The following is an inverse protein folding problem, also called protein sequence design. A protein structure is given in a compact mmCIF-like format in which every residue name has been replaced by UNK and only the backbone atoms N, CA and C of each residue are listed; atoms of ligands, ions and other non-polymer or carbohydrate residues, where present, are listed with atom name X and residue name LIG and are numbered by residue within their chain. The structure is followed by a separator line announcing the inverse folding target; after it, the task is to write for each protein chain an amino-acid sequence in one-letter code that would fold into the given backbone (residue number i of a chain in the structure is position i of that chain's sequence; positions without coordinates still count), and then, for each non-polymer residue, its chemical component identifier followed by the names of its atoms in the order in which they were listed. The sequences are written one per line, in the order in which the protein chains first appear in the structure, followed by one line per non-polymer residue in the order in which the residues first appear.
data_IF_813522260367
#
_entry.id   IF_813522260367
#
_cell.length_a   1.000
_cell.length_b   1.000
_cell.length_c   1.000
_cell.angle_alpha   90.00
_cell.angle_beta   90.00
_cell.angle_gamma   90.00
#
_symmetry.space_group_name_H-M   'P 1'
#
loop_
_entity.id
_entity.type
_entity.pdbx_description
1 polymer ?
#
# COMPACT_ATOMS: atom_id res chain seq x y z
N UNK A 1 5.62 19.26 -4.10
CA UNK A 1 7.08 18.73 -3.80
C UNK A 1 8.18 19.78 -3.99
N UNK A 2 8.97 20.46 -3.29
CA UNK A 2 10.19 21.83 -3.23
C UNK A 2 11.35 21.04 -3.53
N UNK A 3 11.66 19.83 -2.96
CA UNK A 3 12.80 18.82 -3.66
C UNK A 3 11.97 17.39 -3.54
N UNK A 4 13.12 16.57 -4.16
CA UNK A 4 12.62 15.40 -4.30
C UNK A 4 13.02 14.68 -2.98
N UNK A 5 12.48 13.26 -2.71
CA UNK A 5 12.99 12.75 -1.09
C UNK A 5 14.36 12.01 -1.81
N UNK A 6 15.06 12.35 -0.68
CA UNK A 6 16.37 11.28 -0.79
C UNK A 6 16.49 10.13 -0.07
N UNK A 7 15.60 8.85 -0.45
CA UNK A 7 15.57 7.78 -0.15
C UNK A 7 16.89 6.81 0.55
N UNK A 8 17.19 6.45 1.51
CA UNK A 8 18.44 5.53 1.78
C UNK A 8 18.16 4.23 1.13
N UNK A 9 19.01 3.79 0.17
CA UNK A 9 19.03 2.16 -0.14
C UNK A 9 18.00 0.85 1.03
N UNK A 10 17.56 0.41 0.84
CA UNK A 10 17.29 -0.46 1.92
C UNK A 10 18.38 -1.57 2.55
N UNK A 11 19.00 -1.72 1.22
CA UNK A 11 20.16 -2.63 1.65
C UNK A 11 21.41 -1.80 2.89
N UNK A 12 21.23 -0.69 2.75
CA UNK A 12 22.29 -0.20 3.54
C UNK A 12 21.49 -0.15 5.35
N UNK A 13 19.98 -0.40 5.45
CA UNK A 13 19.62 -0.39 6.69
C UNK A 13 19.74 -1.36 7.80
N UNK A 14 20.63 -2.59 7.14
CA UNK A 14 21.09 -3.30 8.10
C UNK A 14 20.32 -4.39 8.84
N UNK A 15 18.93 -4.67 8.23
CA UNK A 15 17.91 -4.96 8.73
C UNK A 15 18.00 -6.62 8.41
N UNK A 16 18.05 -6.89 7.01
CA UNK A 16 18.40 -8.29 5.89
C UNK A 16 19.28 -8.37 5.76
N UNK A 17 19.95 -9.73 6.07
CA UNK A 17 21.37 -10.22 5.42
C UNK A 17 21.16 -10.79 3.72
N UNK A 18 19.72 -11.18 3.58
CA UNK A 18 19.39 -11.38 2.01
C UNK A 18 18.44 -9.76 1.54
N UNK A 19 19.09 -9.65 0.33
CA UNK A 19 19.01 -8.57 -0.54
C UNK A 19 17.73 -8.92 -0.79
N UNK A 20 17.22 -10.33 -1.72
CA UNK A 20 16.51 -10.90 -2.67
C UNK A 20 14.98 -10.96 -2.36
N UNK A 21 13.86 -10.25 -3.04
CA UNK A 21 12.57 -10.11 -2.83
C UNK A 21 11.50 -11.93 -2.62
N UNK A 22 11.17 -11.62 -1.62
CA UNK A 22 10.41 -10.67 -0.73
C UNK A 22 11.56 -10.51 0.57
N UNK A 23 11.57 -9.22 0.69
CA UNK A 23 12.05 -9.04 2.13
C UNK A 23 10.93 -8.89 3.13
N UNK A 24 11.71 -9.92 3.98
CA UNK A 24 10.23 -10.35 5.22
C UNK A 24 10.07 -10.05 6.30
N UNK A 25 9.22 -9.30 6.87
CA UNK A 25 9.37 -8.81 8.57
C UNK A 25 8.04 -9.61 8.61
N UNK A 26 7.95 -10.08 9.78
CA UNK A 26 7.11 -11.36 10.24
C UNK A 26 7.16 -11.29 11.64
N UNK A 27 5.66 -11.84 12.88
CA UNK A 27 5.57 -11.63 13.87
C UNK A 27 4.28 -11.59 14.32
N UNK A 28 4.11 -11.55 15.26
CA UNK A 28 2.43 -11.41 15.62
C UNK A 28 1.52 -9.90 16.11
N UNK A 29 0.46 -10.00 15.69
CA UNK A 29 -0.43 -9.04 15.44
C UNK A 29 0.17 -7.69 17.58
N UNK A 30 -0.19 -8.93 18.34
CA UNK A 30 0.45 -8.18 19.22
C UNK A 30 1.42 -9.07 20.32
N UNK A 31 2.15 -8.64 20.90
CA UNK A 31 2.54 -9.25 21.49
C UNK A 31 2.01 -9.59 22.74
N UNK A 32 1.62 -10.81 23.82
CA UNK A 32 0.96 -11.52 24.23
C UNK A 32 1.47 -12.05 25.89
N UNK A 33 2.38 -12.45 25.82
CA UNK A 33 3.01 -13.19 26.77
C UNK A 33 4.62 -13.23 25.93
N UNK A 34 5.65 -13.18 27.10
CA UNK A 34 6.96 -13.60 26.95
C UNK A 34 6.96 -15.19 26.02
N UNK A 35 6.62 -15.76 26.81
CA UNK A 35 6.46 -17.21 26.08
C UNK A 35 5.90 -17.58 24.64
N UNK A 36 4.28 -16.89 24.40
CA UNK A 36 3.88 -16.72 23.05
C UNK A 36 5.25 -16.16 22.16
N UNK A 37 5.64 -15.07 22.27
CA UNK A 37 6.25 -13.85 21.78
C UNK A 37 7.63 -14.88 21.12
N UNK A 38 8.48 -15.40 22.11
CA UNK A 38 9.54 -16.03 21.89
C UNK A 38 9.58 -17.56 21.42
N UNK A 39 8.11 -17.99 21.38
CA UNK A 39 7.79 -19.47 20.72
C UNK A 39 7.69 -19.23 19.32
N UNK A 40 6.98 -17.81 19.07
CA UNK A 40 6.80 -17.54 17.76
C UNK A 40 7.98 -17.20 16.76
N UNK A 41 8.69 -16.23 17.45
CA UNK A 41 10.03 -16.06 17.13
C UNK A 41 10.93 -16.77 16.88
N UNK A 42 11.29 -17.63 17.76
CA UNK A 42 12.07 -19.06 17.66
C UNK A 42 11.52 -19.78 16.42
N UNK A 43 10.48 -20.26 16.46
CA UNK A 43 9.65 -20.72 14.74
C UNK A 43 10.13 -19.97 13.57
N UNK A 44 9.88 -19.17 13.77
CA UNK A 44 10.03 -17.89 12.05
C UNK A 44 11.52 -17.48 11.95
N UNK A 45 12.46 -17.80 13.09
CA UNK A 45 14.01 -17.72 12.70
C UNK A 45 14.61 -18.42 12.25
N UNK A 46 13.79 -20.03 12.87
CA UNK A 46 14.05 -21.51 12.31
C UNK A 46 13.73 -21.78 10.37
N UNK A 47 12.71 -20.81 9.71
CA UNK A 47 12.17 -20.65 8.97
C UNK A 47 13.20 -19.35 7.91
N UNK A 48 14.43 -18.87 8.51
CA UNK A 48 15.08 -17.74 7.85
C UNK A 48 14.80 -16.28 8.19
N UNK A 49 13.39 -15.80 9.02
CA UNK A 49 13.06 -14.71 9.40
C UNK A 49 13.89 -13.58 9.92
N UNK A 50 14.13 -12.76 9.81
CA UNK A 50 15.61 -12.23 10.03
C UNK A 50 14.49 -10.57 11.19
N UNK A 51 13.60 -10.23 10.63
CA UNK A 51 13.56 -8.92 11.47
C UNK A 51 11.62 -9.59 11.78
N UNK A 52 11.35 -9.75 12.97
CA UNK A 52 10.27 -9.49 13.67
C UNK A 52 9.79 -8.43 13.92
N UNK A 53 8.30 -8.53 13.91
CA UNK A 53 7.21 -7.33 14.05
C UNK A 53 6.04 -7.75 15.55
N UNK A 54 6.05 -6.96 16.36
CA UNK A 54 5.24 -7.45 17.53
C UNK A 54 3.99 -6.00 18.11
N UNK A 55 3.05 -5.70 17.72
CA UNK A 55 2.37 -4.88 18.60
C UNK A 55 2.73 -5.24 20.00
N UNK A 56 3.07 -3.57 20.69
CA UNK A 56 3.15 -3.36 21.87
C UNK A 56 2.39 -2.74 22.58
N UNK A 57 1.99 -1.67 21.83
CA UNK A 57 0.33 -0.65 21.85
C UNK A 57 -0.60 -0.93 20.96
N UNK A 58 -1.94 -1.45 21.19
CA UNK A 58 -2.46 -1.72 20.52
C UNK A 58 -3.85 -0.55 20.11
N UNK A 59 -4.49 0.30 19.07
CA UNK A 59 -4.95 1.29 19.20
C UNK A 59 -6.77 0.50 18.49
N UNK A 60 -7.47 0.32 19.95
CA UNK A 60 -8.83 0.09 19.95
C UNK A 60 -9.48 0.59 19.57
N UNK A 61 -10.78 -0.32 18.74
CA UNK A 61 -12.05 1.24 18.34
C UNK A 61 -12.57 1.00 19.28
N UNK A 62 -13.14 0.01 20.38
CA UNK A 62 -14.12 -0.13 21.70
C UNK A 62 -12.76 -0.15 23.06
N UNK A 63 -12.94 0.35 23.60
CA UNK A 63 -12.31 0.83 24.88
C UNK A 63 -12.42 -1.16 25.83
N UNK A 64 -11.88 -1.65 26.68
CA UNK A 64 -12.02 -3.12 27.39
C UNK A 64 -11.65 -4.39 26.29
N UNK A 65 -10.95 -4.10 25.15
CA UNK A 65 -9.99 -5.09 24.33
C UNK A 65 -8.80 -5.09 24.93
N UNK A 66 -8.12 -5.94 24.59
CA UNK A 66 -6.33 -6.36 24.83
C UNK A 66 -6.13 -4.95 24.04
N UNK A 67 -5.20 -4.22 25.13
CA UNK A 67 -4.72 -2.62 24.46
C UNK A 67 -3.15 -3.20 24.05
N UNK A 68 -2.62 -4.24 24.34
CA UNK A 68 -1.60 -4.71 24.09
C UNK A 68 -0.78 -4.62 25.45
N UNK A 69 0.62 -5.12 25.96
CA UNK A 69 1.41 -5.19 26.63
C UNK A 69 1.52 -3.72 27.40
N UNK A 70 1.81 -3.41 26.88
CA UNK A 70 2.33 -1.58 26.64
C UNK A 70 4.52 -1.99 26.74
N UNK A 71 4.71 -1.00 27.59
CA UNK A 71 6.26 -1.39 27.63
C UNK A 71 6.70 -2.65 28.76
N UNK A 72 5.98 -3.07 29.46
CA UNK A 72 6.19 -4.18 29.85
C UNK A 72 6.77 -5.69 28.85
N UNK A 73 6.37 -5.28 27.50
CA UNK A 73 6.34 -6.24 26.98
C UNK A 73 7.73 -5.92 26.05
N UNK A 74 8.29 -4.43 25.88
CA UNK A 74 9.80 -4.25 25.37
C UNK A 74 11.08 -5.05 25.70
N UNK A 75 10.98 -5.65 27.07
CA UNK A 75 12.22 -6.15 28.02
C UNK A 75 12.50 -7.32 26.63
N UNK A 76 10.69 -8.31 26.41
CA UNK A 76 11.02 -9.18 26.04
C UNK A 76 11.21 -9.58 24.34
N UNK A 77 11.13 -8.10 23.98
CA UNK A 77 12.04 -8.06 22.00
C UNK A 77 13.27 -8.28 22.16
N UNK A 78 13.58 -7.46 23.05
CA UNK A 78 14.96 -7.29 23.65
C UNK A 78 15.60 -8.28 24.29
N UNK A 79 15.07 -9.04 24.71
CA UNK A 79 15.59 -10.66 24.81
C UNK A 79 15.60 -11.39 23.62
N UNK A 80 14.70 -11.65 22.69
CA UNK A 80 14.52 -12.13 21.94
C UNK A 80 15.41 -11.54 20.56
N UNK A 81 15.86 -9.89 20.32
CA UNK A 81 17.08 -9.88 19.50
C UNK A 81 18.29 -10.42 20.57
N UNK A 82 18.48 -10.42 21.64
CA UNK A 82 19.90 -11.40 22.40
C UNK A 82 19.76 -12.37 21.81
N UNK A 83 18.87 -13.47 22.41
CA UNK A 83 19.15 -14.71 21.90
C UNK A 83 19.24 -15.50 20.76
N UNK A 84 18.36 -14.61 19.84
CA UNK A 84 18.30 -14.77 18.91
C UNK A 84 18.51 -14.55 17.63
N UNK A 85 18.99 -13.04 18.19
CA UNK A 85 19.63 -12.60 16.97
C UNK A 85 18.94 -12.10 15.83
N UNK A 86 18.00 -11.82 16.09
CA UNK A 86 16.17 -11.10 15.45
C UNK A 86 16.56 -9.15 15.45
N UNK A 87 16.39 -8.70 14.62
CA UNK A 87 16.41 -7.36 14.50
C UNK A 87 14.66 -7.20 15.05
N UNK A 88 14.13 -6.12 16.07
CA UNK A 88 13.02 -6.22 16.64
C UNK A 88 12.35 -4.96 16.15
N UNK A 89 11.06 -5.11 16.08
CA UNK A 89 10.50 -3.95 15.29
C UNK A 89 9.09 -3.89 16.12
N UNK A 90 8.30 -2.52 16.71
CA UNK A 90 7.52 -2.50 16.86
C UNK A 90 6.56 -0.80 15.91
N UNK A 91 4.87 -0.96 16.41
CA UNK A 91 4.14 0.61 15.92
C UNK A 91 4.24 1.47 16.70
N UNK A 92 4.71 2.49 16.09
CA UNK A 92 4.79 4.03 17.33
C UNK A 92 3.48 4.58 16.61
N UNK A 93 3.28 5.07 17.93
CA UNK A 93 1.52 6.57 17.70
C UNK A 93 1.65 7.32 18.05
N UNK A 94 2.89 7.97 19.15
CA UNK A 94 2.89 9.18 19.53
C UNK A 94 4.37 9.41 19.98
N UNK A 95 5.07 10.53 20.45
CA UNK A 95 6.11 10.57 21.18
C UNK A 95 7.21 10.08 21.88
N UNK A 96 5.55 9.44 22.97
CA UNK A 96 6.39 8.30 24.00
C UNK A 96 6.58 7.50 23.75
N UNK A 97 5.59 6.41 22.61
CA UNK A 97 5.93 5.32 22.19
C UNK A 97 7.40 5.46 21.70
N UNK A 98 8.12 6.40 20.63
CA UNK A 98 9.10 6.52 19.84
C UNK A 98 9.98 6.64 20.99
N UNK A 99 10.29 7.31 22.29
CA UNK A 99 11.60 7.67 23.13
C UNK A 99 11.71 6.28 24.05
N UNK A 100 10.74 5.68 24.10
CA UNK A 100 10.38 4.22 25.18
C UNK A 100 10.98 3.28 24.08
N UNK A 101 10.73 2.66 22.79
CA UNK A 101 11.05 2.42 21.60
C UNK A 101 12.65 2.29 21.56
N UNK A 102 13.25 3.44 21.30
CA UNK A 102 14.44 3.85 21.31
C UNK A 102 14.88 3.06 22.52
N UNK A 103 14.98 3.56 23.78
CA UNK A 103 15.53 2.86 25.18
C UNK A 103 15.29 1.85 25.00
N UNK A 104 14.62 1.15 24.26
CA UNK A 104 14.90 -0.33 24.37
C UNK A 104 15.66 -0.98 22.78
N UNK A 105 15.94 -0.24 21.99
CA UNK A 105 16.94 -0.37 21.51
C UNK A 105 16.34 -0.83 19.59
N UNK A 106 15.34 -0.63 19.70
CA UNK A 106 14.46 -1.22 18.49
C UNK A 106 15.04 -0.48 17.40
N UNK A 107 15.40 -2.03 16.14
CA UNK A 107 15.84 -1.74 15.29
C UNK A 107 15.40 -0.68 13.75
N UNK A 108 13.81 -0.84 14.17
CA UNK A 108 12.76 -0.36 12.69
C UNK A 108 11.28 -0.40 13.94
N UNK A 109 10.74 1.02 13.53
CA UNK A 109 9.39 1.39 14.06
C UNK A 109 8.69 1.32 12.43
N UNK A 110 7.13 1.34 12.73
CA UNK A 110 6.43 1.65 11.76
C UNK A 110 5.14 2.43 12.36
N UNK A 111 4.50 3.56 11.75
CA UNK A 111 3.69 4.17 11.85
C UNK A 111 2.89 3.51 11.12
N UNK A 112 1.36 3.33 12.37
CA UNK A 112 0.14 2.54 11.94
C UNK A 112 -0.57 3.40 10.72
N UNK A 113 -1.60 2.73 10.28
CA UNK A 113 -3.00 3.60 9.09
C UNK A 113 -3.63 4.87 9.57
N UNK A 114 -3.75 4.56 11.10
CA UNK A 114 -4.64 5.60 11.87
C UNK A 114 -3.70 6.88 12.39
N UNK A 115 -2.53 6.65 12.75
CA UNK A 115 -1.34 7.86 12.62
C UNK A 115 -1.36 8.44 11.42
N UNK A 116 -1.22 7.64 10.13
CA UNK A 116 -1.05 8.10 9.08
C UNK A 116 -2.06 9.36 9.01
N UNK A 117 -2.83 8.60 9.09
CA UNK A 117 -4.42 9.83 8.75
C UNK A 117 -4.55 10.75 9.87
N UNK A 118 -3.70 11.03 10.81
CA UNK A 118 -3.66 12.06 10.93
C UNK A 118 -2.03 13.19 11.07
N UNK A 119 -1.96 14.49 10.56
CA UNK A 119 -0.45 14.99 10.07
C UNK A 119 -0.24 15.36 11.66
N UNK A 120 -0.95 16.06 12.88
CA UNK A 120 -0.18 16.34 13.63
C UNK A 120 0.60 15.13 14.77
N UNK A 121 0.01 14.03 14.17
CA UNK A 121 0.54 12.57 14.68
C UNK A 121 1.89 12.38 13.89
N UNK A 122 1.36 12.59 13.33
CA UNK A 122 3.32 12.36 12.63
C UNK A 122 4.19 13.30 12.42
N UNK A 123 3.52 14.37 12.65
CA UNK A 123 4.85 15.24 13.36
C UNK A 123 5.14 15.21 14.29
N UNK A 124 4.71 14.97 15.93
CA UNK A 124 5.05 14.37 16.70
C UNK A 124 5.93 13.43 17.02
N UNK A 125 5.56 12.41 15.81
CA UNK A 125 6.27 11.02 15.94
C UNK A 125 7.41 11.83 14.96
N UNK A 126 7.24 12.36 14.18
CA UNK A 126 8.70 12.58 13.01
C UNK A 126 9.82 13.55 14.37
N UNK A 127 9.16 14.57 14.66
CA UNK A 127 9.83 15.17 15.60
C UNK A 127 10.65 14.35 17.31
N UNK A 128 10.28 13.42 17.68
CA UNK A 128 10.30 12.71 18.64
C UNK A 128 11.61 11.71 17.68
N UNK A 129 11.48 11.14 16.62
CA UNK A 129 12.68 10.71 15.79
C UNK A 129 14.22 11.51 15.69
N UNK A 130 14.12 12.60 15.74
CA UNK A 130 15.02 13.18 14.78
C UNK A 130 16.20 12.87 15.58
N UNK A 131 17.39 13.03 14.37
CA UNK A 131 18.64 12.30 14.82
C UNK A 131 19.37 10.59 15.64
N UNK A 132 18.27 10.08 15.22
CA UNK A 132 17.82 8.73 15.14
C UNK A 132 17.90 8.08 14.25
N UNK A 133 18.63 6.99 13.84
CA UNK A 133 19.51 6.45 12.43
C UNK A 133 19.19 5.02 12.25
N UNK A 134 17.07 4.85 12.86
CA UNK A 134 16.99 3.51 12.28
C UNK A 134 15.48 3.81 11.17
N UNK A 135 15.21 2.31 10.46
CA UNK A 135 14.52 2.35 9.32
C UNK A 135 13.10 2.68 10.13
N UNK A 136 11.75 3.76 9.12
CA UNK A 136 11.07 3.58 9.48
C UNK A 136 10.26 3.63 8.48
N UNK A 137 8.95 2.58 9.28
CA UNK A 137 7.95 2.67 7.75
C UNK A 137 6.74 3.01 8.24
N UNK A 138 5.98 3.73 7.23
CA UNK A 138 4.76 4.43 6.99
C UNK A 138 3.88 3.91 6.34
N UNK A 139 2.40 3.53 7.49
CA UNK A 139 1.36 2.28 6.79
C UNK A 139 0.71 3.31 5.91
N UNK A 140 -0.06 3.16 4.84
CA UNK A 140 -1.39 4.08 3.97
C UNK A 140 -1.94 4.64 4.89
N UNK A 141 -2.55 5.46 4.70
CA UNK A 141 -4.05 5.64 5.54
C UNK A 141 -4.69 5.43 5.81
N UNK A 142 -5.90 4.93 6.51
CA UNK A 142 -6.95 4.26 6.17
C UNK A 142 -8.24 4.65 5.05
N UNK A 143 -8.31 5.98 4.88
CA UNK A 143 -8.88 6.46 3.56
C UNK A 143 -7.71 6.57 2.50
N UNK A 144 -8.49 6.44 1.30
CA UNK A 144 -7.36 6.48 -0.13
C UNK A 144 -7.11 8.32 -0.57
N UNK A 145 -6.11 8.57 0.12
CA UNK A 145 -5.36 9.64 0.10
C UNK A 145 -3.90 9.37 -0.02
N UNK A 146 -3.39 9.82 -1.39
CA UNK A 146 -2.01 9.52 -1.49
C UNK A 146 -1.17 10.87 -0.79
N UNK A 147 -1.83 12.03 -0.97
CA UNK A 147 -0.98 13.05 -0.92
C UNK A 147 -0.47 12.77 0.57
N UNK A 148 -1.58 12.60 1.71
CA UNK A 148 -1.91 12.58 3.02
C UNK A 148 -0.51 11.65 3.38
N UNK A 149 0.02 10.48 2.38
CA UNK A 149 0.63 9.45 2.84
C UNK A 149 2.05 10.43 2.18
N UNK A 150 2.02 10.74 1.32
CA UNK A 150 3.44 11.30 0.95
C UNK A 150 3.72 12.59 1.83
N UNK A 151 2.83 13.29 2.57
CA UNK A 151 3.17 14.07 3.52
C UNK A 151 3.48 13.91 4.81
N UNK A 152 3.16 12.13 4.74
CA UNK A 152 3.70 11.78 6.31
C UNK A 152 5.32 11.47 5.98
N UNK A 153 5.67 11.22 4.41
CA UNK A 153 7.02 10.82 4.24
C UNK A 153 7.92 11.97 4.50
N UNK A 154 7.62 12.95 4.06
CA UNK A 154 8.20 14.72 3.75
C UNK A 154 8.05 15.00 5.26
N UNK A 155 7.30 14.71 6.13
CA UNK A 155 7.58 15.20 7.58
C UNK A 155 8.58 14.81 8.15
N UNK A 156 9.06 13.04 8.27
CA UNK A 156 9.87 12.65 8.69
C UNK A 156 11.36 12.65 8.21
N UNK A 157 11.42 13.09 6.68
CA UNK A 157 12.67 13.64 5.75
C UNK A 157 13.38 14.75 6.20
N UNK A 158 11.64 15.51 6.51
CA UNK A 158 12.18 16.96 7.27
C UNK A 158 12.94 16.72 8.65
N UNK A 159 12.63 16.06 9.30
CA UNK A 159 13.29 15.87 10.61
C UNK A 159 15.16 15.12 10.15
N UNK A 160 15.69 14.54 8.96
CA UNK A 160 16.81 14.09 8.92
C UNK A 160 16.73 12.78 8.48
N UNK A 161 15.31 12.01 8.55
CA UNK A 161 14.60 10.99 8.72
C UNK A 161 15.17 10.45 6.99
N UNK A 162 16.45 9.19 6.55
CA UNK A 162 16.60 8.35 5.21
C UNK A 162 16.03 7.53 4.98
N UNK A 163 15.85 6.45 5.84
CA UNK A 163 16.08 5.68 6.30
C UNK A 163 14.05 5.08 5.81
N UNK A 164 13.69 5.41 5.09
CA UNK A 164 11.93 5.53 4.91
C UNK A 164 11.23 4.30 3.97
N UNK A 165 10.47 3.84 4.53
CA UNK A 165 9.73 2.55 3.83
C UNK A 165 8.23 3.03 3.17
N UNK A 166 7.25 2.23 2.72
CA UNK A 166 5.86 2.35 2.26
C UNK A 166 5.13 1.06 2.55
N UNK A 167 4.15 0.98 3.57
CA UNK A 167 3.70 -0.76 4.48
C UNK A 167 2.23 0.09 3.38
N UNK A 168 1.97 -0.69 2.48
CA UNK A 168 0.35 -0.85 1.83
C UNK A 168 0.07 -2.10 2.76
N UNK A 169 -1.62 -1.63 3.29
CA UNK A 169 -2.34 -2.37 4.02
C UNK A 169 -3.96 -2.26 3.47
N UNK A 170 -4.17 -1.98 2.38
CA UNK A 170 -5.27 -2.03 1.70
C UNK A 170 -5.77 -0.27 2.27
N UNK A 171 -7.50 -0.25 1.88
CA UNK A 171 -8.35 1.30 2.17
C UNK A 171 -9.19 0.78 2.67
N UNK A 172 -10.46 1.46 3.98
CA UNK A 172 -11.58 1.18 4.54
C UNK A 172 -12.25 1.04 3.44
N UNK A 173 -13.45 0.62 3.36
CA UNK A 173 -14.57 0.25 2.45
C UNK A 173 -15.77 0.37 3.14
N UNK A 174 -16.94 1.21 2.38
CA UNK A 174 -18.09 1.43 3.53
C UNK A 174 -18.57 -0.37 3.28
N UNK A 175 -18.49 -1.11 1.81
CA UNK A 175 -19.30 -2.03 1.54
C UNK A 175 -18.70 -3.11 2.56
N UNK A 176 -19.45 -4.20 2.40
CA UNK A 176 -18.54 -5.64 3.09
C UNK A 176 -18.06 -6.02 1.67
N UNK A 177 -16.73 -6.37 1.83
CA UNK A 177 -16.08 -7.16 0.69
C UNK A 177 -15.18 -8.74 0.55
N UNK A 178 -14.56 -8.95 -0.41
CA UNK A 178 -13.58 -10.13 -0.26
C UNK A 178 -13.10 -10.06 0.76
N UNK A 179 -12.18 -8.83 1.25
CA UNK A 179 -11.39 -8.46 2.29
C UNK A 179 -11.79 -7.72 2.85
N UNK A 180 -10.71 -7.48 3.92
CA UNK A 180 -11.40 -6.38 5.24
C UNK A 180 -11.35 -4.95 4.72
N UNK A 181 -9.93 -5.15 3.88
CA UNK A 181 -9.57 -3.71 3.54
C UNK A 181 -9.31 -3.58 1.75
N UNK A 182 -9.76 -2.83 1.18
CA UNK A 182 -9.98 -2.82 -0.71
C UNK A 182 -8.45 -2.87 -0.61
N UNK A 183 -7.26 -3.11 -1.52
CA UNK A 183 -6.46 -3.05 -1.91
C UNK A 183 -6.21 -1.35 -2.80
N UNK A 184 -6.91 -1.27 -3.64
CA UNK A 184 -6.58 -0.13 -4.47
C UNK A 184 -5.07 0.12 -5.53
N UNK A 185 -4.63 -0.73 -5.54
CA UNK A 185 -3.23 -1.33 -6.29
C UNK A 185 -2.81 0.04 -6.78
N UNK A 186 -3.88 1.08 -7.41
CA UNK A 186 -3.26 1.83 -8.42
C UNK A 186 -2.42 3.08 -7.27
N UNK A 187 -2.56 3.02 -6.16
CA UNK A 187 -2.44 4.18 -5.11
C UNK A 187 -0.95 3.77 -4.90
N UNK A 188 -0.08 2.86 -3.85
CA UNK A 188 0.74 2.62 -4.07
C UNK A 188 2.10 2.26 -4.98
N UNK A 189 1.21 2.14 -6.55
CA UNK A 189 1.76 2.15 -7.88
C UNK A 189 2.20 3.91 -8.29
N UNK A 190 1.28 4.57 -7.86
CA UNK A 190 1.45 5.88 -8.09
C UNK A 190 2.72 6.58 -6.86
N UNK A 191 2.52 5.66 -5.37
CA UNK A 191 3.27 6.33 -4.67
C UNK A 191 4.71 6.29 -5.18
N UNK A 192 4.75 4.92 -5.94
CA UNK A 192 6.22 4.54 -6.13
C UNK A 192 6.70 5.29 -7.60
N UNK A 193 5.53 5.92 -8.59
CA UNK A 193 6.02 6.58 -9.35
C UNK A 193 6.50 8.28 -9.08
N UNK A 194 5.99 8.52 -7.95
CA UNK A 194 6.50 9.77 -7.59
C UNK A 194 7.46 9.88 -6.67
N UNK A 195 8.07 8.76 -5.87
CA UNK A 195 9.04 8.65 -4.98
C UNK A 195 9.44 7.28 -5.31
N UNK A 196 10.18 7.11 -6.60
CA UNK A 196 10.77 6.02 -6.97
C UNK A 196 11.87 5.21 -6.25
N UNK A 197 12.82 5.56 -5.06
CA UNK A 197 13.39 4.75 -4.30
C UNK A 197 12.74 4.50 -3.27
N UNK A 198 11.70 4.62 -3.07
CA UNK A 198 10.94 4.44 -1.49
C UNK A 198 10.72 2.97 -1.56
N UNK A 199 11.63 1.62 -0.56
CA UNK A 199 10.80 0.59 -0.65
C UNK A 199 9.73 0.29 -0.13
N UNK A 200 8.96 -0.78 -0.57
CA UNK A 200 7.34 -0.91 -0.94
C UNK A 200 6.92 -2.29 -0.11
N UNK A 201 6.61 -2.47 1.03
CA UNK A 201 5.82 -3.36 1.80
C UNK A 201 4.28 -3.91 1.20
N UNK A 202 3.99 -4.85 1.24
CA UNK A 202 2.78 -5.47 1.50
C UNK A 202 2.09 -6.02 2.70
N UNK A 203 1.52 -5.40 3.21
CA UNK A 203 0.94 -5.89 4.34
C UNK A 203 -0.11 -6.98 4.03
N UNK A 204 -0.43 -8.35 3.65
CA UNK A 204 -1.26 -8.94 3.22
C UNK A 204 -2.51 -9.15 4.38
N UNK A 205 -1.88 -9.52 5.40
CA UNK A 205 -2.69 -9.66 6.68
C UNK A 205 -3.78 -9.17 6.93
N UNK A 206 -3.11 -7.54 6.63
CA UNK A 206 -4.47 -6.34 7.35
C UNK A 206 -5.71 -6.08 6.16
N UNK A 207 -4.97 -6.74 4.51
CA UNK A 207 -5.68 -6.18 3.35
C UNK A 207 -6.93 -7.55 3.52
N UNK A 208 -6.45 -8.42 3.96
CA UNK A 208 -7.33 -9.76 3.88
C UNK A 208 -8.12 -9.81 4.71
N UNK A 209 -7.48 -9.74 6.13
CA UNK A 209 -8.48 -9.97 7.37
C UNK A 209 -8.91 -11.47 7.67
N UNK A 210 -8.06 -12.48 6.65
CA UNK A 210 -8.51 -13.96 6.55
C UNK A 210 -7.25 -14.39 6.33
N UNK A 211 -7.15 -15.36 7.25
CA UNK A 211 -5.96 -16.34 6.58
C UNK A 211 -5.48 -17.03 4.94
N UNK A 212 -6.96 -17.12 4.80
CA UNK A 212 -6.92 -18.17 3.03
C UNK A 212 -6.43 -16.94 2.15
N UNK A 213 -6.46 -15.71 2.51
CA UNK A 213 -6.71 -14.81 1.27
C UNK A 213 -4.74 -14.02 0.85
N UNK A 214 -4.04 -14.53 2.42
CA UNK A 214 -2.64 -13.99 2.56
C UNK A 214 -1.57 -14.66 1.48
N UNK A 215 -2.12 -15.63 0.53
CA UNK A 215 -1.08 -15.97 -0.33
C UNK A 215 -1.43 -15.63 -1.57
N UNK A 216 -2.52 -15.30 -2.03
CA UNK A 216 -3.66 -14.42 -3.33
C UNK A 216 -2.71 -12.60 -3.11
N UNK A 217 -2.48 -12.12 -2.29
CA UNK A 217 -2.58 -10.95 -1.71
C UNK A 217 -0.47 -10.84 -1.87
N UNK A 218 0.08 -11.66 -1.30
CA UNK A 218 1.42 -11.52 -1.62
C UNK A 218 1.68 -12.00 -2.53
N UNK A 219 1.37 -12.86 -3.54
CA UNK A 219 1.92 -13.11 -4.67
C UNK A 219 1.66 -11.94 -5.59
N UNK A 220 0.16 -11.22 -5.34
CA UNK A 220 -0.09 -9.98 -6.17
C UNK A 220 0.52 -8.83 -5.84
N UNK A 221 1.26 -8.79 -4.52
CA UNK A 221 2.44 -7.80 -4.62
C UNK A 221 3.71 -7.79 -5.22
N UNK A 222 3.82 -9.23 -5.19
CA UNK A 222 5.29 -9.63 -5.97
C UNK A 222 5.14 -9.44 -7.51
N UNK A 223 4.11 -9.67 -7.87
CA UNK A 223 3.78 -9.78 -9.32
C UNK A 223 3.77 -7.89 -9.81
N UNK A 224 3.40 -6.89 -8.70
CA UNK A 224 2.89 -5.67 -8.87
C UNK A 224 4.59 -4.67 -8.38
N UNK A 225 5.84 -5.85 -8.06
CA UNK A 225 7.12 -4.94 -8.07
C UNK A 225 7.36 -4.57 -6.47
N UNK A 226 6.75 -5.38 -5.77
CA UNK A 226 7.15 -5.02 -4.34
C UNK A 226 7.81 -5.16 -3.66
N UNK A 227 8.94 -4.55 -2.58
CA UNK A 227 9.91 -4.81 -2.25
C UNK A 227 10.09 -6.04 -0.99
N UNK A 228 9.13 -5.98 -0.04
CA UNK A 228 8.94 -7.16 0.56
C UNK A 228 7.44 -7.48 0.77
N UNK A 229 7.30 -7.99 2.28
CA UNK A 229 6.16 -8.20 2.77
C UNK A 229 6.00 -7.72 4.33
N UNK A 230 5.07 -7.35 4.82
CA UNK A 230 4.65 -7.39 6.45
C UNK A 230 3.92 -8.56 7.08
N UNK A 231 4.01 -9.45 7.45
CA UNK A 231 3.15 -10.59 7.72
C UNK A 231 3.16 -11.20 9.36
N UNK A 232 1.51 -10.92 9.74
CA UNK A 232 1.20 -11.59 10.95
C UNK A 232 1.43 -13.08 11.30
N UNK A 233 1.95 -13.44 12.00
CA UNK A 233 2.57 -14.91 12.35
C UNK A 233 2.26 -14.95 13.98
N UNK A 234 1.53 -16.20 14.29
CA UNK A 234 1.53 -16.61 15.64
C UNK A 234 1.68 -17.38 16.03
N UNK A 235 1.96 -18.33 17.08
CA UNK A 235 2.52 -19.67 17.33
C UNK A 235 1.34 -20.72 17.33
N UNK A 236 0.28 -19.91 18.13
CA UNK A 236 -1.13 -20.41 17.95
C UNK A 236 -2.46 -19.42 17.35
N UNK A 237 -2.72 -19.39 16.05
CA UNK A 237 -3.55 -18.57 16.11
C UNK A 237 -5.18 -18.42 16.22
N UNK A 238 -5.30 -19.28 16.88
CA UNK A 238 -6.63 -19.19 17.29
C UNK A 238 -7.00 -19.08 18.21
N UNK A 239 -6.01 -19.21 19.06
CA UNK A 239 -5.62 -18.37 20.41
C UNK A 239 -5.47 -16.76 20.78
N UNK A 240 -4.98 -16.14 19.41
CA UNK A 240 -4.47 -14.73 19.50
C UNK A 240 -5.23 -13.74 20.60
N UNK A 241 -4.87 -12.77 21.00
CA UNK A 241 -5.94 -11.57 21.70
C UNK A 241 -6.13 -10.91 20.47
N UNK A 242 -5.67 -10.90 19.56
CA UNK A 242 -5.96 -9.46 18.55
C UNK A 242 -5.61 -10.60 17.23
N UNK A 243 -6.79 -9.94 16.29
CA UNK A 243 -6.95 -10.45 14.86
C UNK A 243 -6.75 -11.64 14.52
N UNK A 244 -6.78 -12.60 15.56
CA UNK A 244 -6.63 -14.24 14.92
C UNK A 244 -6.97 -14.54 13.95
N UNK A 245 -8.14 -14.31 12.99
CA UNK A 245 -8.78 -15.02 11.88
C UNK A 245 -7.45 -14.50 10.87
N UNK A 246 -6.67 -13.61 10.87
CA UNK A 246 -5.70 -13.00 9.57
C UNK A 246 -4.27 -13.76 10.23
N UNK A 247 -3.94 -14.18 11.79
CA UNK A 247 -2.94 -14.62 11.87
C UNK A 247 -2.37 -15.98 11.30
N UNK A 248 -1.05 -16.22 10.32
CA UNK A 248 -0.76 -17.56 10.36
C UNK A 248 0.24 -18.45 11.45
N UNK A 249 0.37 -19.37 10.80
CA UNK A 249 1.47 -20.18 12.06
C UNK A 249 3.37 -19.80 11.30
N UNK A 250 3.70 -20.06 11.33
CA UNK A 250 5.71 -19.46 10.92
C UNK A 250 5.53 -20.77 10.10
N UNK A 251 4.90 -22.01 10.08
CA UNK A 251 5.39 -23.19 9.29
C UNK A 251 3.75 -23.07 8.24
N UNK A 252 3.01 -22.28 8.10
CA UNK A 252 2.14 -21.55 7.30
C UNK A 252 3.22 -20.48 6.27
N UNK A 253 3.79 -19.98 7.34
CA UNK A 253 4.44 -18.09 6.54
C UNK A 253 5.44 -18.96 5.48
N UNK A 254 6.11 -19.97 6.02
CA UNK A 254 7.11 -20.98 4.83
C UNK A 254 6.35 -21.51 4.02
N UNK A 255 5.65 -22.18 4.00
CA UNK A 255 4.68 -22.95 2.84
C UNK A 255 4.77 -21.88 1.95
N UNK A 256 3.96 -20.21 2.22
CA UNK A 256 3.41 -19.10 1.54
C UNK A 256 4.49 -18.84 0.92
N UNK A 257 5.77 -18.14 0.99
CA UNK A 257 7.06 -17.92 0.25
C UNK A 257 7.50 -19.11 -0.35
N UNK A 258 7.63 -20.66 0.43
CA UNK A 258 7.86 -21.74 -0.95
C UNK A 258 6.73 -21.88 -1.70
N UNK A 259 5.64 -20.74 -2.29
CA UNK A 259 4.88 -20.96 -3.39
C UNK A 259 4.86 -19.50 -4.19
N UNK A 260 5.43 -18.90 -3.64
CA UNK A 260 5.53 -17.70 -3.80
C UNK A 260 6.69 -17.26 -5.44
N UNK A 261 6.40 -16.94 -6.56
CA UNK A 261 6.83 -16.94 -8.04
C UNK A 261 7.15 -15.25 -7.71
N UNK A 262 8.39 -15.00 -7.67
CA UNK A 262 9.33 -14.00 -7.81
C UNK A 262 9.56 -13.95 -9.33
N UNK A 263 9.45 -13.02 -10.01
CA UNK A 263 9.65 -12.32 -11.38
C UNK A 263 10.55 -10.67 -11.55
N UNK A 264 11.56 -11.37 -12.14
CA UNK A 264 12.63 -10.50 -12.47
C UNK A 264 11.46 -8.79 -13.32
N UNK A 265 12.05 -7.29 -12.82
CA UNK A 265 11.19 -6.56 -13.56
C UNK A 265 12.29 -6.22 -15.05
N UNK A 266 13.16 -6.65 -14.97
CA UNK A 266 14.38 -6.97 -16.26
C UNK A 266 14.62 -7.73 -16.86
N UNK A 267 14.28 -8.73 -17.10
CA UNK A 267 15.03 -9.81 -17.32
C UNK A 267 16.14 -9.97 -18.65
N UNK A 268 17.34 -10.44 -18.43
CA UNK A 268 18.52 -10.12 -19.20
C UNK A 268 18.60 -10.93 -20.48
N UNK A 269 17.48 -11.63 -21.12
CA UNK A 269 17.37 -12.13 -21.73
C UNK A 269 16.74 -10.81 -22.62
N UNK A 270 17.96 -10.90 -24.08
CA UNK A 270 17.47 -9.53 -25.43
C UNK A 270 16.41 -10.19 -25.77
N UNK A 271 16.24 -11.40 -26.40
CA UNK A 271 14.65 -11.33 -27.18
C UNK A 271 13.69 -11.18 -26.76
N UNK A 272 13.34 -11.81 -25.11
CA UNK A 272 11.98 -11.20 -24.58
C UNK A 272 11.87 -9.99 -24.39
N UNK A 273 12.93 -8.70 -24.65
CA UNK A 273 12.70 -7.44 -24.33
C UNK A 273 12.81 -6.93 -25.75
N UNK A 274 13.44 -7.22 -26.99
CA UNK A 274 12.85 -6.79 -28.28
C UNK A 274 11.42 -6.96 -28.36
N UNK A 275 10.90 -8.00 -27.96
CA UNK A 275 9.23 -8.63 -28.39
C UNK A 275 8.31 -7.84 -27.56
N UNK A 276 8.63 -7.51 -26.41
CA UNK A 276 7.95 -6.14 -25.33
C UNK A 276 8.13 -5.16 -26.07
N UNK A 277 9.02 -4.33 -26.29
CA UNK A 277 9.04 -3.39 -26.68
C UNK A 277 8.37 -3.24 -28.02
N UNK A 278 8.15 -4.16 -29.01
CA UNK A 278 7.60 -3.76 -30.46
C UNK A 278 6.20 -3.81 -30.11
N UNK A 279 5.75 -4.89 -29.25
CA UNK A 279 4.54 -4.78 -28.33
C UNK A 279 4.21 -3.48 -27.52
N UNK A 280 4.91 -2.51 -27.17
CA UNK A 280 4.89 -1.01 -26.35
C UNK A 280 4.51 -0.54 -27.39
N UNK A 281 5.45 -0.43 -28.83
CA UNK A 281 5.70 0.53 -30.06
C UNK A 281 3.72 0.62 -30.45
N UNK A 282 3.40 -0.81 -30.44
CA UNK A 282 1.90 -1.08 -31.45
C UNK A 282 1.19 0.16 -30.38
N UNK A 283 1.26 -0.93 -28.85
CA UNK A 283 0.26 -0.49 -28.04
C UNK A 283 0.10 1.53 -27.86
N UNK A 284 1.69 2.15 -27.85
CA UNK A 284 1.77 3.48 -28.15
C UNK A 284 1.10 4.25 -29.70
N UNK A 285 0.99 3.46 -30.54
CA UNK A 285 0.44 4.24 -31.96
C UNK A 285 -0.93 4.07 -31.64
N UNK A 286 -1.78 2.42 -30.82
CA UNK A 286 -2.87 2.92 -30.47
C UNK A 286 -3.60 4.18 -29.49
N UNK A 287 -2.45 4.51 -28.59
CA UNK A 287 -2.21 5.42 -27.66
C UNK A 287 -2.47 6.84 -28.20
N UNK A 288 -1.61 7.03 -28.89
CA UNK A 288 -1.81 8.07 -29.98
C UNK A 288 -3.17 8.28 -30.56
N UNK A 289 -3.79 7.44 -31.31
CA UNK A 289 -4.76 7.37 -32.26
C UNK A 289 -5.75 7.44 -30.83
N UNK A 290 -6.10 7.23 -29.68
CA UNK A 290 -6.73 7.27 -28.41
C UNK A 290 -7.08 9.11 -28.22
N UNK A 291 -5.88 9.17 -27.91
CA UNK A 291 -5.61 10.64 -27.91
C UNK A 291 -6.53 11.98 -28.84
N UNK A 292 -5.94 11.54 -30.60
CA UNK A 292 -6.45 12.41 -31.44
C UNK A 292 -8.00 12.19 -31.50
N UNK A 293 -8.58 10.91 -31.21
CA UNK A 293 -10.21 10.79 -31.32
C UNK A 293 -10.47 11.46 -30.30
N UNK A 294 -10.06 11.47 -29.03
CA UNK A 294 -10.31 12.40 -28.00
C UNK A 294 -10.33 13.88 -28.23
N UNK A 295 -9.24 14.46 -28.70
CA UNK A 295 -9.14 15.76 -29.22
C UNK A 295 -9.91 15.90 -29.85
N UNK A 296 -10.03 15.74 -31.22
CA UNK A 296 -11.13 15.68 -32.35
C UNK A 296 -12.69 15.75 -31.60
N UNK A 297 -13.07 14.72 -30.51
CA UNK A 297 -14.54 14.64 -29.51
C UNK A 297 -14.57 16.25 -29.21
N UNK A 298 -13.35 16.29 -28.48
CA UNK A 298 -14.00 17.05 -27.68
C UNK A 298 -13.97 18.41 -28.58
N UNK A 299 -13.42 19.19 -29.46
CA UNK A 299 -13.17 20.49 -30.52
C UNK A 299 -14.99 20.36 -30.77
N UNK A 300 -15.49 18.58 -31.34
CA UNK A 300 -16.91 18.92 -31.74
C UNK A 300 -17.81 19.25 -30.34
N UNK A 301 -17.20 19.05 -28.49
CA UNK A 301 -18.10 19.56 -27.73
C UNK A 301 -17.60 21.13 -27.78
N UNK A 302 -17.12 21.45 -28.05
CA UNK A 302 -16.47 22.93 -27.69
C UNK A 302 -17.96 23.43 -28.98
N UNK A 303 -18.00 23.52 -29.69
CA UNK A 303 -18.96 23.66 -31.12
C UNK A 303 -20.38 23.37 -30.53
N UNK A 304 -20.41 21.92 -29.94
CA UNK A 304 -21.88 21.87 -29.30
C UNK A 304 -22.31 23.03 -27.79
N UNK A 305 -21.16 23.51 -27.62
CA UNK A 305 -21.24 23.58 -25.82
C UNK A 305 -21.74 25.23 -26.44
N UNK A 306 -20.95 25.97 -27.88
CA UNK A 306 -20.98 27.11 -28.26
C UNK A 306 -22.22 27.46 -28.86
N UNK A 307 -23.24 26.55 -29.48
CA UNK A 307 -24.48 26.16 -30.30
C UNK A 307 -25.05 26.55 -29.22
N UNK A 308 -25.39 25.50 -28.00
CA UNK A 308 -26.32 25.66 -27.20
C UNK A 308 -26.64 26.90 -26.29
N UNK A 309 -25.47 27.74 -25.99
CA UNK A 309 -25.06 28.80 -25.08
C UNK A 309 -26.02 29.91 -26.47
N UNK A 310 -25.82 29.83 -27.61
CA UNK A 310 -26.62 30.88 -28.23
C UNK A 310 -27.71 30.45 -28.67
N UNK A 311 -28.34 29.13 -28.25
CA UNK A 311 -29.34 28.70 -28.54
C UNK A 311 -30.84 28.82 -26.97
N UNK A 312 -29.74 29.09 -25.98
CA UNK A 312 -30.47 28.79 -24.71
C UNK A 312 -30.71 27.46 -24.63
N UNK A 313 -29.92 26.24 -24.63
CA UNK A 313 -30.03 24.98 -24.27
C UNK A 313 -29.54 24.63 -23.32
N UNK A 314 -29.62 23.49 -22.65
CA UNK A 314 -29.55 22.88 -21.80
C UNK A 314 -28.07 22.14 -21.54
N UNK A 315 -27.12 22.42 -20.60
CA UNK A 315 -25.65 20.69 -21.34
C UNK A 315 -26.41 19.70 -20.95
N UNK A 316 -27.01 19.21 -20.04
CA UNK A 316 -26.91 18.01 -19.78
C UNK A 316 -28.58 17.57 -20.47
N UNK A 317 -28.32 16.30 -21.08
CA UNK A 317 -29.55 15.54 -22.48
C UNK A 317 -29.53 14.28 -21.90
N UNK A 318 -30.32 13.85 -20.80
CA UNK A 318 -30.13 12.18 -20.43
C UNK A 318 -30.56 11.61 -21.18
N UNK A 319 -31.21 11.86 -22.25
CA UNK A 319 -31.50 10.12 -23.22
C UNK A 319 -30.30 10.30 -23.73
N UNK A 320 -29.39 11.10 -24.16
CA UNK A 320 -28.47 11.32 -25.33
C UNK A 320 -27.18 9.96 -24.75
N UNK A 321 -27.21 10.19 -23.10
CA UNK A 321 -26.27 9.40 -22.38
C UNK A 321 -26.75 8.17 -22.37
N UNK A 322 -28.23 7.67 -22.01
CA UNK A 322 -28.38 6.31 -21.90
C UNK A 322 -28.31 5.79 -23.53
N UNK A 323 -28.60 6.39 -24.43
CA UNK A 323 -28.28 5.63 -25.87
C UNK A 323 -26.78 5.57 -25.75
N UNK A 324 -26.08 6.16 -25.89
CA UNK A 324 -24.43 5.85 -25.73
C UNK A 324 -23.83 5.09 -24.75
N UNK A 325 -24.52 5.21 -23.42
CA UNK A 325 -23.88 3.54 -22.81
C UNK A 325 -24.84 2.37 -23.49
N UNK A 326 -25.77 2.45 -23.33
CA UNK A 326 -26.42 1.17 -23.91
C UNK A 326 -25.73 0.63 -24.77
N UNK A 327 -25.23 1.26 -26.28
CA UNK A 327 -24.19 0.94 -27.34
C UNK A 327 -22.83 1.17 -26.81
N UNK A 328 -22.69 1.40 -25.49
CA UNK A 328 -21.03 1.03 -26.13
C UNK A 328 -20.53 -0.13 -24.50
N UNK A 329 -21.89 -0.33 -24.27
CA UNK A 329 -21.82 -1.62 -23.22
C UNK A 329 -22.58 -2.87 -24.03
N UNK A 330 -23.05 -2.54 -25.79
CA UNK A 330 -22.99 -3.22 -26.38
C UNK A 330 -21.66 -4.21 -27.08
N UNK A 331 -21.10 -2.89 -27.63
CA UNK A 331 -20.16 -2.89 -28.26
C UNK A 331 -19.33 -3.73 -27.33
N UNK A 332 -18.89 -3.97 -26.24
CA UNK A 332 -17.84 -4.30 -25.71
C UNK A 332 -18.16 -5.92 -25.34
N UNK A 333 -19.68 -6.14 -24.90
CA UNK A 333 -19.73 -7.41 -25.07
C UNK A 333 -19.51 -7.99 -26.63
N UNK A 334 -19.43 -7.52 -27.58
CA UNK A 334 -18.94 -8.06 -28.36
C UNK A 334 -17.73 -8.24 -29.04
N UNK A 335 -16.70 -7.43 -28.42
CA UNK A 335 -15.37 -7.31 -28.78
C UNK A 335 -14.58 -8.26 -27.32
N UNK A 336 -15.53 -8.81 -26.70
CA UNK A 336 -15.08 -9.66 -25.52
C UNK A 336 -14.31 -8.33 -24.69
N UNK A 337 -14.72 -7.37 -24.41
CA UNK A 337 -13.76 -6.19 -23.69
C UNK A 337 -14.81 -5.83 -22.24
N UNK A 338 -14.09 -5.55 -21.00
CA UNK A 338 -14.83 -5.50 -19.67
C UNK A 338 -15.88 -4.18 -20.14
N UNK A 339 -17.25 -4.76 -19.57
CA UNK A 339 -18.29 -3.85 -19.59
C UNK A 339 -18.14 -2.70 -18.18
N UNK A 340 -17.30 -3.51 -17.45
CA UNK A 340 -17.02 -2.06 -15.92
C UNK A 340 -15.92 -1.19 -16.89
N UNK A 341 -14.92 -1.46 -17.87
CA UNK A 341 -13.44 -0.80 -18.00
C UNK A 341 -14.63 0.46 -19.07
N UNK A 342 -15.06 -0.02 -20.12
CA UNK A 342 -15.91 0.43 -20.70
C UNK A 342 -16.96 1.64 -20.37
N UNK A 343 -17.84 1.12 -19.51
CA UNK A 343 -18.75 2.06 -18.41
C UNK A 343 -17.57 3.57 -17.59
N UNK A 344 -16.83 3.06 -17.13
CA UNK A 344 -15.94 3.52 -16.29
C UNK A 344 -15.40 4.79 -17.17
N UNK A 345 -14.40 4.42 -17.82
CA UNK A 345 -13.95 5.45 -19.52
C UNK A 345 -15.04 6.03 -20.18
N UNK A 346 -16.31 5.84 -20.73
CA UNK A 346 -17.08 6.48 -21.17
C UNK A 346 -17.69 7.96 -20.30
N UNK A 347 -18.10 7.22 -18.64
CA UNK A 347 -18.51 7.97 -17.73
C UNK A 347 -17.53 9.08 -17.55
N UNK A 348 -16.18 9.07 -17.21
CA UNK A 348 -14.86 9.98 -17.09
C UNK A 348 -14.87 11.42 -18.75
N UNK A 349 -14.72 10.48 -19.80
CA UNK A 349 -15.19 11.21 -21.24
C UNK A 349 -16.19 12.24 -21.02
N UNK A 350 -17.26 11.61 -20.46
CA UNK A 350 -18.82 12.45 -20.35
C UNK A 350 -18.81 13.15 -19.26
N UNK A 351 -17.97 13.31 -18.58
CA UNK A 351 -17.95 14.27 -17.48
C UNK A 351 -16.86 15.48 -17.58
N UNK A 352 -15.85 15.00 -18.24
CA UNK A 352 -15.13 15.84 -18.90
C UNK A 352 -15.89 16.99 -20.02
N UNK A 353 -16.96 16.43 -20.84
CA UNK A 353 -17.65 17.02 -21.86
C UNK A 353 -18.53 18.20 -21.26
N UNK A 354 -19.03 17.78 -19.92
CA UNK A 354 -19.94 18.57 -19.53
C UNK A 354 -19.19 19.83 -18.46
N UNK A 355 -17.93 19.31 -18.31
CA UNK A 355 -17.03 20.15 -17.81
C UNK A 355 -16.48 21.37 -18.58
N UNK A 356 -16.46 20.85 -19.99
CA UNK A 356 -15.94 22.02 -20.73
C UNK A 356 -16.97 22.92 -21.61
N UNK A 357 -18.53 22.44 -21.41
CA UNK A 357 -19.68 22.88 -21.92
C UNK A 357 -19.72 23.95 -20.50
N UNK A 358 -19.61 23.54 -19.71
CA UNK A 358 -19.84 24.52 -18.41
C UNK A 358 -19.24 26.11 -18.28
N UNK A 359 -17.74 25.52 -18.35
CA UNK A 359 -16.79 26.57 -19.10
C UNK A 359 -17.35 27.61 -19.77
N UNK A 360 -17.93 27.35 -21.35
CA UNK A 360 -18.01 27.56 -22.19
C UNK A 360 -18.84 28.77 -21.93
N UNK A 361 -20.22 28.22 -21.09
CA UNK A 361 -21.48 28.85 -20.42
C UNK A 361 -21.41 30.05 -19.52
N UNK A 362 -20.14 29.58 -18.83
CA UNK A 362 -19.73 30.69 -18.15
C UNK A 362 -18.70 32.11 -18.53
N UNK A 363 -17.99 31.61 -19.21
CA UNK A 363 -17.40 32.75 -20.47
C UNK A 363 -17.98 33.56 -21.28
#
# INVERSE_FOLDING_TARGET
MTKPLEIQSYSEWNLFTRQERPLMIAGPCSAESEEQLFNTATKLKNNGIEVLRAGIWKPRTRPNCFEGVGVKGLPWLQNIQKELGMKISTEVANAHHVEVALKYGMNMVWIGARSTANPFAVQEIAESLKGVDIPVLVKNPVNPDIELWIGAFERLYLCGITKLGAIHRGFSSYNSTRYRNMPQWQIPIELKRRIKNLPLFCDPSHISGHREYIQEISQKAMDLGFDGLIIESHVNPDCALSDAFQQITPDQLNQILAHLIIREEHPNNSNSTLIIEELREKIDTLDNTIMEVLTNRMKIIEEIGTYKKQNNITILQPDRWEKILTRVLEEARKNNLSEELVERVFKAIHQASIDRQTDIMNE
#
